data_IF_127471552869
#
_entry.id   IF_127471552869
#
_cell.length_a   1.000
_cell.length_b   1.000
_cell.length_c   1.000
_cell.angle_alpha   90.00
_cell.angle_beta   90.00
_cell.angle_gamma   90.00
#
_symmetry.space_group_name_H-M   'P 1'
#
loop_
_entity.id
_entity.type
_entity.pdbx_description
1 polymer ?
#
# COMPACT_ATOMS: atom_id res chain seq x y z
N UNK A 1 -0.69 1.12 -23.88
CA UNK A 1 -0.65 2.67 -22.76
C UNK A 1 0.49 2.07 -22.18
N UNK A 2 1.29 3.09 -21.81
CA UNK A 2 2.29 3.02 -20.74
C UNK A 2 1.64 3.35 -19.41
N UNK A 3 2.10 2.53 -18.65
CA UNK A 3 1.67 2.74 -16.83
C UNK A 3 2.19 3.90 -16.58
N UNK A 4 1.15 4.49 -15.38
CA UNK A 4 1.80 5.39 -14.58
C UNK A 4 2.54 5.72 -13.84
N UNK A 5 3.24 6.25 -13.85
CA UNK A 5 4.49 6.20 -12.82
C UNK A 5 5.06 7.67 -12.07
N UNK A 6 5.30 7.31 -11.17
CA UNK A 6 6.30 9.06 -10.81
C UNK A 6 7.09 9.08 -11.49
N UNK A 7 7.65 10.63 -11.45
CA UNK A 7 8.69 10.99 -12.00
C UNK A 7 10.11 10.51 -11.24
N UNK A 8 11.01 10.78 -10.88
CA UNK A 8 12.17 10.33 -10.07
C UNK A 8 12.27 11.15 -9.10
N UNK A 9 11.94 12.83 -8.93
CA UNK A 9 11.73 13.81 -8.24
C UNK A 9 10.49 13.12 -7.34
N UNK A 10 9.26 12.82 -7.89
CA UNK A 10 8.61 12.56 -6.89
C UNK A 10 8.63 11.04 -6.16
N UNK A 11 9.19 10.14 -6.80
CA UNK A 11 9.47 8.85 -6.65
C UNK A 11 10.71 9.39 -5.15
N UNK A 12 11.71 10.10 -5.08
CA UNK A 12 12.60 10.32 -3.70
C UNK A 12 11.64 11.14 -2.92
N UNK A 13 11.17 11.95 -3.20
CA UNK A 13 10.10 12.76 -1.91
C UNK A 13 9.38 11.68 -1.07
N UNK A 14 8.79 10.56 -2.03
CA UNK A 14 8.00 9.25 -1.66
C UNK A 14 8.80 8.81 -0.76
N UNK A 15 9.77 8.06 -1.05
CA UNK A 15 10.93 7.48 -0.50
C UNK A 15 11.40 7.89 0.95
N UNK A 16 11.72 9.30 0.56
CA UNK A 16 12.03 10.33 2.08
C UNK A 16 10.95 10.12 3.18
N UNK A 17 9.57 10.29 2.36
CA UNK A 17 8.61 10.70 3.14
C UNK A 17 8.51 9.10 4.59
N UNK A 18 8.14 7.93 3.54
CA UNK A 18 8.19 6.80 3.91
C UNK A 18 9.03 6.58 4.87
N UNK A 19 10.28 7.32 4.84
CA UNK A 19 11.33 6.77 5.86
C UNK A 19 11.08 7.73 6.98
N UNK A 20 11.13 8.76 6.98
CA UNK A 20 10.85 9.38 7.79
C UNK A 20 9.81 9.22 8.79
N UNK A 21 8.24 8.84 8.27
CA UNK A 21 7.22 7.74 8.91
C UNK A 21 7.16 7.30 9.36
N UNK A 22 7.76 5.99 8.88
CA UNK A 22 7.55 4.26 9.66
C UNK A 22 9.24 4.24 9.55
N UNK A 23 10.01 4.46 9.24
CA UNK A 23 11.37 3.99 8.85
C UNK A 23 12.23 3.44 7.78
N UNK A 24 13.76 3.08 7.97
CA UNK A 24 14.41 2.76 6.49
C UNK A 24 13.92 1.87 6.03
N UNK A 25 13.73 1.53 4.71
CA UNK A 25 13.69 -0.26 4.32
C UNK A 25 14.83 -0.12 3.00
N UNK A 26 15.58 -1.52 3.65
CA UNK A 26 16.28 -1.97 2.41
C UNK A 26 15.60 -2.87 1.11
N UNK A 27 14.29 -3.58 1.50
CA UNK A 27 14.13 -4.60 0.46
C UNK A 27 12.72 -3.40 -0.07
N UNK A 28 12.54 -3.40 -1.71
CA UNK A 28 11.76 -3.23 -2.36
C UNK A 28 11.23 -4.24 -3.07
N UNK A 29 9.85 -4.71 -3.03
CA UNK A 29 9.18 -5.67 -3.76
C UNK A 29 8.83 -4.76 -4.77
N UNK A 30 9.35 -5.38 -6.29
CA UNK A 30 8.86 -4.90 -7.72
C UNK A 30 8.24 -5.82 -8.30
N UNK A 31 7.08 -4.79 -8.85
CA UNK A 31 6.07 -5.72 -9.63
C UNK A 31 6.44 -5.43 -11.36
N UNK A 32 6.42 -6.52 -11.53
CA UNK A 32 6.91 -7.24 -12.86
C UNK A 32 6.08 -6.57 -13.45
N UNK A 33 5.03 -7.02 -13.83
CA UNK A 33 3.91 -6.71 -14.87
C UNK A 33 2.88 -5.61 -14.37
N UNK A 34 3.06 -4.30 -15.09
CA UNK A 34 2.22 -3.01 -14.31
C UNK A 34 1.52 -2.43 -15.90
N UNK A 35 -0.10 -2.99 -15.64
CA UNK A 35 -1.27 -3.04 -16.67
C UNK A 35 -1.43 -1.38 -16.75
N UNK A 36 -1.00 -0.61 -15.78
CA UNK A 36 -2.28 0.60 -15.65
C UNK A 36 -1.38 1.83 -14.60
N UNK A 37 -0.76 1.42 -13.29
CA UNK A 37 0.06 1.72 -12.54
C UNK A 37 1.38 1.17 -11.94
N UNK A 38 2.38 1.37 -11.93
CA UNK A 38 3.37 0.81 -11.36
C UNK A 38 3.42 0.30 -10.03
N UNK A 39 3.27 -0.15 -9.09
CA UNK A 39 2.84 -0.36 -7.92
C UNK A 39 3.97 -1.21 -7.11
N UNK A 40 5.55 -0.87 -6.34
CA UNK A 40 6.11 -1.37 -5.72
C UNK A 40 5.74 -1.34 -4.05
N UNK A 41 6.16 -2.25 -3.41
CA UNK A 41 5.74 -2.27 -1.91
C UNK A 41 7.01 -2.22 -1.19
N UNK A 42 7.12 -1.28 -0.43
CA UNK A 42 8.28 -1.14 0.39
C UNK A 42 8.21 -2.02 1.86
N UNK A 43 9.36 -2.93 2.30
CA UNK A 43 9.15 -3.36 3.21
C UNK A 43 10.02 -2.83 4.64
N UNK A 44 9.41 -2.37 5.38
CA UNK A 44 9.92 -1.66 6.48
C UNK A 44 10.16 -2.94 7.76
N UNK A 45 11.55 -3.56 8.40
CA UNK A 45 11.23 -4.75 9.30
C UNK A 45 10.98 -4.23 10.16
N UNK A 46 10.80 -5.11 11.51
CA UNK A 46 10.67 -4.59 12.74
C UNK A 46 12.04 -3.91 13.30
N UNK A 47 11.91 -3.28 14.40
CA UNK A 47 13.03 -2.59 15.01
C UNK A 47 12.94 -2.87 16.28
N UNK A 48 13.76 -1.97 17.11
CA UNK A 48 14.10 -2.16 18.78
C UNK A 48 12.65 -1.43 19.33
N UNK A 49 11.60 -0.48 18.85
CA UNK A 49 11.22 -0.06 19.17
C UNK A 49 9.02 -0.01 18.29
N UNK A 50 9.76 -1.11 17.36
CA UNK A 50 8.63 -1.52 17.08
C UNK A 50 8.85 -3.22 16.59
N UNK A 51 7.78 -3.84 16.81
CA UNK A 51 8.14 -5.10 16.70
C UNK A 51 6.79 -5.68 15.95
N UNK A 52 7.14 -4.76 14.64
CA UNK A 52 5.87 -5.63 13.45
C UNK A 52 6.68 -5.19 12.17
N UNK A 53 6.17 -5.37 10.73
CA UNK A 53 6.65 -5.13 9.92
C UNK A 53 5.57 -4.05 9.36
N UNK A 54 6.08 -3.24 8.44
CA UNK A 54 5.18 -2.32 7.33
C UNK A 54 5.68 -2.29 6.47
N UNK A 55 4.50 -2.45 5.82
CA UNK A 55 4.17 -2.63 4.65
C UNK A 55 3.72 -1.44 3.20
N UNK A 56 4.35 -0.59 2.27
CA UNK A 56 3.96 0.80 2.10
C UNK A 56 4.24 1.12 0.47
N UNK A 57 3.05 0.34 -0.14
CA UNK A 57 3.14 0.80 -1.66
C UNK A 57 3.53 2.49 -2.20
N UNK A 58 4.28 2.24 -2.81
CA UNK A 58 5.04 3.23 -3.86
C UNK A 58 4.63 3.14 -5.38
N UNK A 59 4.23 4.36 -5.88
CA UNK A 59 3.87 4.02 -7.23
C UNK A 59 2.32 4.05 -7.28
N UNK A 60 1.35 3.77 -6.04
CA UNK A 60 -0.22 4.62 -6.12
C UNK A 60 -0.19 5.94 -6.41
N UNK A 61 0.48 6.84 -6.03
CA UNK A 61 -0.11 8.32 -6.03
C UNK A 61 0.75 9.01 -7.31
N UNK A 62 1.17 8.22 -8.48
CA UNK A 62 1.03 8.53 -9.27
C UNK A 62 0.29 8.86 -10.11
N UNK A 63 -1.31 7.96 -9.93
CA UNK A 63 -2.57 8.26 -10.46
C UNK A 63 -3.09 9.36 -9.27
N UNK A 64 -4.20 10.10 -9.84
CA UNK A 64 -4.84 11.09 -9.38
C UNK A 64 -6.20 10.53 -9.27
N UNK A 65 -6.75 10.48 -7.91
CA UNK A 65 -7.89 9.84 -7.36
C UNK A 65 -9.40 10.36 -7.80
N UNK A 66 -9.97 10.06 -8.10
CA UNK A 66 -11.41 11.17 -8.55
C UNK A 66 -11.97 11.34 -7.14
N UNK A 67 -11.81 12.71 -6.82
CA UNK A 67 -11.76 12.68 -5.24
C UNK A 67 -13.03 13.84 -5.66
N UNK A 68 -13.96 14.21 -4.56
CA UNK A 68 -15.16 15.10 -4.67
C UNK A 68 -14.59 16.67 -5.16
N UNK A 69 -14.79 17.41 -5.71
CA UNK A 69 -14.71 18.73 -6.18
C UNK A 69 -14.79 19.31 -4.30
N UNK A 70 -15.42 19.33 -3.99
CA UNK A 70 -16.06 19.53 -2.27
C UNK A 70 -14.79 19.72 -1.29
N UNK A 71 -13.91 18.65 -1.66
CA UNK A 71 -12.69 17.75 -0.69
C UNK A 71 -11.51 18.51 -1.29
N UNK A 72 -11.75 19.44 -2.09
CA UNK A 72 -9.97 19.92 -3.25
C UNK A 72 -9.27 20.29 -2.06
N UNK A 73 -9.60 21.20 -1.34
CA UNK A 73 -8.93 22.05 -0.59
C UNK A 73 -8.15 20.90 0.17
N UNK A 74 -8.20 19.71 0.73
CA UNK A 74 -7.78 18.45 1.38
C UNK A 74 -6.83 18.08 0.61
N UNK A 75 -5.99 18.04 -0.57
CA UNK A 75 -5.40 17.76 -1.62
C UNK A 75 -4.99 16.14 -1.32
N UNK A 76 -6.44 15.53 -1.74
CA UNK A 76 -6.67 14.27 -0.93
C UNK A 76 -6.51 13.29 -2.62
N UNK A 77 -5.94 13.77 -3.66
CA UNK A 77 -6.07 12.97 -4.88
C UNK A 77 -5.13 12.12 -5.20
N UNK A 78 -4.11 11.95 -4.12
CA UNK A 78 -2.65 11.37 -4.61
C UNK A 78 -2.64 10.59 -3.32
N UNK A 79 -2.14 9.51 -2.88
CA UNK A 79 -1.88 8.47 -1.67
C UNK A 79 -0.98 7.22 -1.75
N UNK A 80 -0.60 6.98 -0.79
CA UNK A 80 -0.37 5.71 -0.87
C UNK A 80 -0.78 4.82 0.28
N UNK A 81 -0.75 3.44 0.58
CA UNK A 81 -1.57 2.40 1.59
C UNK A 81 -0.28 2.03 2.45
N UNK A 82 -0.93 1.57 3.67
CA UNK A 82 0.40 0.83 4.26
C UNK A 82 -0.60 -0.14 5.14
N UNK A 83 0.48 -1.48 5.22
CA UNK A 83 -0.32 -1.84 6.38
C UNK A 83 0.65 -2.65 7.09
N UNK A 84 0.40 -3.03 8.96
CA UNK A 84 1.49 -3.36 9.71
C UNK A 84 1.05 -5.11 9.57
N UNK A 85 1.79 -5.60 10.25
CA UNK A 85 1.77 -7.15 9.58
C UNK A 85 2.68 -7.67 11.05
N UNK A 86 2.79 -8.88 11.84
CA UNK A 86 3.90 -9.04 13.12
C UNK A 86 4.83 -9.48 12.40
N UNK A 87 5.53 -9.47 13.65
CA UNK A 87 6.98 -9.41 13.50
C UNK A 87 7.41 -10.81 12.80
N UNK A 88 6.75 -11.82 12.65
CA UNK A 88 7.30 -13.20 12.55
C UNK A 88 6.37 -13.57 10.98
N UNK A 89 5.76 -12.60 10.53
CA UNK A 89 5.12 -12.79 9.00
C UNK A 89 6.52 -12.81 8.24
N UNK A 90 6.05 -14.32 6.98
CA UNK A 90 6.96 -14.29 6.47
C UNK A 90 7.16 -13.29 5.25
N UNK A 91 8.50 -12.32 4.70
CA UNK A 91 8.43 -11.55 3.60
C UNK A 91 9.22 -12.29 3.06
N UNK A 92 9.56 -12.99 2.74
CA UNK A 92 10.50 -13.45 1.18
C UNK A 92 9.78 -14.21 -0.05
N UNK A 93 10.13 -14.30 -1.12
CA UNK A 93 10.28 -14.52 -2.06
C UNK A 93 9.37 -16.32 -2.47
N UNK A 94 9.83 -17.25 -1.66
CA UNK A 94 9.72 -17.98 -1.34
C UNK A 94 8.26 -18.28 -0.55
N UNK A 95 7.78 -17.59 0.23
CA UNK A 95 6.71 -17.30 1.16
C UNK A 95 5.75 -17.29 0.42
N UNK A 96 5.91 -16.07 -0.56
CA UNK A 96 5.06 -15.10 -1.24
C UNK A 96 4.79 -16.07 -2.33
N UNK A 97 4.73 -17.32 -2.53
CA UNK A 97 4.10 -18.35 -3.57
C UNK A 97 3.02 -19.04 -3.11
N UNK A 98 2.77 -18.83 -1.48
CA UNK A 98 1.76 -19.48 -0.50
C UNK A 98 0.80 -18.35 -0.69
N UNK A 99 -0.69 -18.04 -0.61
CA UNK A 99 -1.31 -16.96 -0.55
C UNK A 99 -1.52 -16.54 1.03
N UNK A 100 -1.12 -17.88 1.72
CA UNK A 100 -1.45 -17.39 3.40
C UNK A 100 -0.16 -16.42 4.05
N UNK A 101 0.82 -16.45 2.86
CA UNK A 101 1.95 -14.83 3.38
C UNK A 101 1.86 -13.55 2.48
N UNK A 102 1.66 -14.25 1.28
CA UNK A 102 1.24 -12.90 0.14
C UNK A 102 -0.18 -12.35 0.40
N UNK A 103 -0.79 -12.74 0.86
CA UNK A 103 -2.13 -12.39 0.85
C UNK A 103 -2.24 -10.45 0.86
N UNK A 104 -1.39 -10.34 2.19
CA UNK A 104 -1.50 -8.56 2.68
C UNK A 104 -0.61 -7.32 1.43
N UNK A 105 0.03 -8.32 0.51
CA UNK A 105 0.72 -7.44 -0.78
C UNK A 105 -0.16 -7.54 -2.15
N UNK A 106 -0.72 -8.57 -2.02
CA UNK A 106 -2.39 -8.58 -3.03
C UNK A 106 -2.79 -7.75 -2.47
N UNK A 107 -3.23 -7.22 -1.44
CA UNK A 107 -4.44 -6.53 -1.09
C UNK A 107 -3.98 -5.36 -1.69
N UNK A 108 -2.75 -4.68 -0.86
CA UNK A 108 -2.22 -3.73 -1.09
C UNK A 108 -2.61 -3.25 -2.77
N UNK A 109 -1.93 -4.16 -4.03
CA UNK A 109 -2.12 -4.04 -4.89
C UNK A 109 -3.63 -4.02 -5.57
N UNK A 110 -3.99 -4.94 -5.04
CA UNK A 110 -5.57 -4.89 -5.70
C UNK A 110 -6.22 -2.98 -4.83
N UNK A 111 -6.30 -2.82 -4.03
CA UNK A 111 -6.68 -1.47 -3.85
C UNK A 111 -5.63 -0.32 -4.13
N UNK A 112 -4.87 -0.50 -4.82
CA UNK A 112 -3.93 0.97 -5.20
C UNK A 112 -4.89 0.59 -6.81
N UNK A 113 -4.97 -0.01 -7.25
CA UNK A 113 -6.15 -0.20 -8.27
C UNK A 113 -6.86 0.23 -8.48
N UNK A 114 -8.07 0.35 -7.36
CA UNK A 114 -9.27 0.31 -7.39
C UNK A 114 -9.63 1.59 -7.50
N UNK A 115 -9.10 2.81 -7.38
CA UNK A 115 -9.05 4.41 -7.95
C UNK A 115 -9.26 4.30 -9.08
N UNK A 116 -8.53 3.91 -10.05
CA UNK A 116 -8.55 4.08 -11.42
C UNK A 116 -9.31 2.26 -12.05
N UNK A 117 -9.19 1.59 -11.31
CA UNK A 117 -10.63 0.92 -11.80
C UNK A 117 -12.23 1.03 -11.88
N UNK A 118 -12.18 1.76 -10.78
CA UNK A 118 -13.45 2.38 -10.49
C UNK A 118 -14.07 3.32 -10.37
N UNK A 119 -12.82 4.46 -10.83
CA UNK A 119 -13.00 6.17 -11.45
C UNK A 119 -13.71 6.72 -9.64
N UNK A 120 -13.21 6.06 -8.58
CA UNK A 120 -13.14 6.46 -7.56
C UNK A 120 -11.84 6.78 -6.85
N UNK A 121 -12.05 7.46 -5.30
CA UNK A 121 -10.76 7.31 -4.47
C UNK A 121 -11.27 6.86 -3.42
N UNK A 122 -10.06 6.57 -2.54
CA UNK A 122 -9.56 5.89 -1.10
C UNK A 122 -9.26 6.69 -0.28
N UNK A 123 -9.69 6.84 1.14
CA UNK A 123 -9.14 8.31 1.80
C UNK A 123 -9.82 7.18 3.52
N UNK A 124 -9.51 8.07 4.50
CA UNK A 124 -9.81 8.17 5.74
C UNK A 124 -11.75 7.78 5.86
N UNK A 125 -11.31 6.36 6.96
CA UNK A 125 -12.66 6.08 6.81
C UNK A 125 -13.50 5.18 5.74
N UNK A 126 -13.24 5.01 4.80
CA UNK A 126 -13.48 4.37 3.71
C UNK A 126 -13.83 2.90 4.07
N UNK A 127 -14.58 2.04 3.65
CA UNK A 127 -14.50 0.57 4.22
C UNK A 127 -14.63 -0.23 2.84
N UNK A 128 -13.73 -0.96 2.79
CA UNK A 128 -13.84 -1.96 1.49
C UNK A 128 -13.98 -3.47 1.41
N UNK A 129 -15.06 -4.24 1.66
CA UNK A 129 -15.36 -5.20 1.47
C UNK A 129 -15.48 -6.42 0.41
N UNK A 130 -14.65 -7.44 0.73
CA UNK A 130 -13.81 -8.04 0.31
C UNK A 130 -15.13 -9.56 -0.35
N UNK A 131 -15.70 -9.79 0.59
CA UNK A 131 -16.88 -10.83 0.00
C UNK A 131 -16.91 -12.60 0.39
N UNK A 132 -15.01 -12.62 0.62
CA UNK A 132 -14.40 -13.81 0.90
C UNK A 132 -13.39 -13.46 2.25
N UNK A 133 -12.97 -14.32 2.67
CA UNK A 133 -11.74 -14.07 3.23
C UNK A 133 -10.34 -14.27 2.06
N UNK A 134 -9.57 -13.05 3.06
CA UNK A 134 -8.04 -12.91 2.06
C UNK A 134 -7.38 -14.42 2.11
N UNK A 135 -7.36 -15.03 2.53
CA UNK A 135 -6.53 -16.25 2.75
C UNK A 135 -7.07 -17.70 3.25
N UNK A 136 -7.27 -18.97 3.07
CA UNK A 136 -7.48 -19.94 4.19
C UNK A 136 -6.73 -19.75 4.98
N UNK A 137 -6.17 -19.14 5.98
CA UNK A 137 -5.53 -18.80 7.50
C UNK A 137 -6.18 -17.85 8.05
N UNK A 138 -7.09 -16.90 7.32
CA UNK A 138 -8.01 -15.72 7.95
C UNK A 138 -9.20 -15.48 7.77
N UNK A 139 -9.71 -15.56 8.30
CA UNK A 139 -11.56 -15.12 8.60
C UNK A 139 -11.68 -13.18 7.89
N UNK A 140 -10.44 -12.47 7.86
CA UNK A 140 -10.37 -11.35 7.48
C UNK A 140 -11.28 -10.96 6.14
N UNK A 141 -12.22 -10.17 5.87
CA UNK A 141 -12.66 -10.15 4.28
C UNK A 141 -13.22 -8.77 4.05
N UNK A 142 -12.70 -7.66 4.94
CA UNK A 142 -13.11 -6.76 4.65
C UNK A 142 -11.41 -5.38 5.35
N UNK A 143 -11.94 -4.47 4.89
CA UNK A 143 -10.58 -3.22 5.23
C UNK A 143 -11.25 -2.13 5.68
N UNK A 144 -10.87 -1.41 6.72
CA UNK A 144 -11.15 -0.30 6.96
C UNK A 144 -9.89 0.49 6.97
N UNK A 145 -9.86 1.76 6.15
CA UNK A 145 -8.85 2.83 5.52
C UNK A 145 -8.37 3.78 6.56
N UNK A 146 -7.57 3.92 7.42
CA UNK A 146 -7.60 4.83 8.60
C UNK A 146 -6.03 5.60 8.43
N UNK A 147 -6.25 6.57 8.94
CA UNK A 147 -4.71 7.92 8.92
C UNK A 147 -3.80 6.78 9.61
N UNK A 148 -2.85 6.64 9.53
CA UNK A 148 -1.52 6.16 10.32
C UNK A 148 -1.41 6.98 11.33
N UNK A 149 -1.19 5.99 12.23
CA UNK A 149 -0.98 7.00 13.63
C UNK A 149 0.62 6.71 13.81
N UNK A 150 1.62 7.45 13.20
CA UNK A 150 2.82 7.71 13.47
C UNK A 150 3.10 7.92 15.33
N UNK A 151 3.37 7.17 15.91
CA UNK A 151 3.63 7.04 17.34
C UNK A 151 5.20 7.55 17.01
N UNK A 152 4.96 8.84 17.58
CA UNK A 152 6.51 9.52 17.96
C UNK A 152 7.32 9.51 19.14
#
# INVERSE_FOLDING_TARGET
>A
MLPEVYSEEERKAVEEHIEACFGAFETVLHEVVSPDIHVDVCVIPPAKDRNYYTLVTMGMGAHRMNVPAELAEYKLERAELAIALPADWKVDQEAFRDERWYWPVRLLKTLARLPGECHTWLGWGHTVPSGEPFAENTRLCGMLLENPVTFG
#
